data_IF_132021635518
#
_entry.id   IF_132021635518
#
_cell.length_a   1.000
_cell.length_b   1.000
_cell.length_c   1.000
_cell.angle_alpha   90.00
_cell.angle_beta   90.00
_cell.angle_gamma   90.00
#
_symmetry.space_group_name_H-M   'P 1'
#
loop_
_entity.id
_entity.type
_entity.pdbx_description
1 polymer ?
#
# COMPACT_ATOMS: atom_id res chain seq x y z
N UNK A 1 -17.46 34.25 -24.01
CA UNK A 1 -16.48 33.89 -22.97
C UNK A 1 -16.69 31.93 -22.65
N UNK A 2 -17.94 31.30 -22.45
CA UNK A 2 -18.00 30.46 -21.69
C UNK A 2 -17.09 29.22 -22.49
N UNK A 3 -17.83 29.36 -23.46
CA UNK A 3 -17.60 28.21 -24.93
C UNK A 3 -16.04 28.00 -25.61
N UNK A 4 -15.60 29.45 -25.38
CA UNK A 4 -13.92 29.36 -26.10
C UNK A 4 -13.10 28.65 -24.52
N UNK A 5 -13.17 29.12 -23.40
CA UNK A 5 -12.66 28.35 -21.98
C UNK A 5 -13.16 27.21 -22.50
N UNK A 6 -14.19 26.28 -22.69
CA UNK A 6 -14.09 25.24 -22.88
C UNK A 6 -13.45 24.45 -23.81
N UNK A 7 -13.21 25.35 -24.85
CA UNK A 7 -12.42 24.15 -25.87
C UNK A 7 -11.20 24.59 -25.77
N UNK A 8 -10.34 25.80 -25.07
CA UNK A 8 -9.15 25.59 -24.76
C UNK A 8 -9.09 24.76 -23.56
N UNK A 9 -9.99 24.21 -22.33
CA UNK A 9 -10.18 23.02 -20.96
C UNK A 9 -10.29 21.76 -21.74
N UNK A 10 -10.69 21.58 -22.89
CA UNK A 10 -10.82 20.19 -23.41
C UNK A 10 -9.44 19.59 -24.09
N UNK A 11 -8.63 19.96 -24.80
CA UNK A 11 -7.57 19.67 -24.72
C UNK A 11 -6.65 19.59 -23.37
N UNK A 12 -6.41 20.41 -22.20
CA UNK A 12 -5.88 20.96 -21.35
C UNK A 12 -6.15 19.26 -20.35
N UNK A 13 -7.23 19.00 -20.45
CA UNK A 13 -8.02 18.11 -19.84
C UNK A 13 -7.65 16.40 -20.41
N UNK A 14 -7.41 16.53 -21.50
CA UNK A 14 -6.81 15.39 -22.16
C UNK A 14 -5.20 15.24 -21.83
N UNK A 15 -4.31 15.68 -21.95
CA UNK A 15 -3.31 16.03 -21.31
C UNK A 15 -3.09 15.69 -20.12
N UNK A 16 -3.75 16.36 -19.10
CA UNK A 16 -3.77 16.17 -17.59
C UNK A 16 -3.85 14.46 -17.24
N UNK A 17 -5.29 13.97 -18.35
CA UNK A 17 -5.80 12.43 -18.24
C UNK A 17 -4.61 11.61 -18.51
N UNK A 18 -3.88 11.83 -19.96
CA UNK A 18 -2.77 11.23 -20.19
C UNK A 18 -1.33 11.17 -19.26
N UNK A 19 -1.05 12.69 -18.38
CA UNK A 19 0.02 12.38 -17.14
C UNK A 19 -0.25 11.60 -16.26
N UNK A 20 -1.75 11.94 -15.71
CA UNK A 20 -2.34 10.88 -14.32
C UNK A 20 -1.93 9.35 -14.92
N UNK A 21 -2.44 8.84 -16.38
CA UNK A 21 -2.21 7.89 -16.48
C UNK A 21 -0.50 7.28 -16.21
N UNK A 22 -0.26 8.31 -17.40
CA UNK A 22 1.59 7.64 -16.94
C UNK A 22 1.87 7.48 -14.95
N UNK A 23 1.67 8.52 -14.29
CA UNK A 23 2.16 8.48 -13.26
C UNK A 23 1.08 7.50 -12.55
N UNK A 24 -0.11 6.93 -12.55
CA UNK A 24 -0.68 5.58 -12.00
C UNK A 24 0.35 3.97 -13.08
N UNK A 25 0.56 4.43 -14.01
CA UNK A 25 1.78 3.45 -15.14
C UNK A 25 2.71 3.06 -14.03
N UNK A 26 3.45 4.43 -13.54
CA UNK A 26 4.94 4.60 -13.14
C UNK A 26 4.68 3.79 -11.93
N UNK A 27 3.53 4.36 -10.88
CA UNK A 27 3.38 4.00 -9.22
C UNK A 27 3.07 2.47 -9.51
N UNK A 28 2.07 1.80 -10.21
CA UNK A 28 2.18 0.13 -10.12
C UNK A 28 3.26 -0.69 -10.40
N UNK A 29 4.11 0.10 -11.43
CA UNK A 29 5.03 -1.05 -11.59
C UNK A 29 6.32 -0.40 -10.82
N UNK A 30 6.59 0.43 -10.11
CA UNK A 30 6.91 0.94 -8.87
C UNK A 30 6.55 -0.16 -7.75
N UNK A 31 5.38 -0.39 -7.76
CA UNK A 31 4.66 -1.09 -6.29
C UNK A 31 5.25 -2.62 -6.73
N UNK A 32 5.02 -3.22 -7.54
CA UNK A 32 5.69 -4.55 -8.51
C UNK A 32 6.93 -4.25 -7.96
N UNK A 33 7.56 -4.06 -8.08
CA UNK A 33 9.18 -3.49 -8.02
C UNK A 33 9.53 -3.52 -6.51
N UNK A 34 9.07 -2.58 -5.78
CA UNK A 34 9.15 -2.53 -4.54
C UNK A 34 8.75 -3.56 -3.81
N UNK A 35 7.35 -4.29 -3.59
CA UNK A 35 7.07 -5.25 -3.56
C UNK A 35 7.73 -6.76 -2.92
N UNK A 36 8.66 -6.95 -4.80
CA UNK A 36 9.59 -8.01 -4.97
C UNK A 36 10.72 -7.64 -4.07
N UNK A 37 11.16 -6.20 -4.59
CA UNK A 37 12.36 -6.09 -3.39
C UNK A 37 12.11 -6.21 -1.78
N UNK A 38 10.85 -5.79 -1.04
CA UNK A 38 10.39 -5.86 0.24
C UNK A 38 10.54 -7.43 0.50
N UNK A 39 10.28 -8.30 -0.39
CA UNK A 39 9.83 -9.57 -0.03
C UNK A 39 11.21 -10.55 -0.12
N UNK A 40 12.28 -9.84 -1.05
CA UNK A 40 13.56 -10.65 -0.91
C UNK A 40 14.30 -10.18 0.66
N UNK A 41 14.29 -8.91 0.65
CA UNK A 41 14.65 -8.23 1.72
C UNK A 41 14.34 -8.67 3.15
N UNK A 42 13.07 -9.18 3.29
CA UNK A 42 11.90 -9.83 4.20
C UNK A 42 12.81 -11.63 4.16
N UNK A 43 13.37 -12.05 3.40
CA UNK A 43 13.67 -13.28 3.27
C UNK A 43 15.27 -13.34 3.59
N UNK A 44 16.04 -12.31 3.40
CA UNK A 44 17.13 -12.09 4.14
C UNK A 44 17.20 -11.85 5.30
N UNK A 45 16.04 -10.77 5.95
CA UNK A 45 15.89 -10.64 7.12
C UNK A 45 15.71 -12.25 7.97
N UNK A 46 14.40 -12.89 7.40
CA UNK A 46 14.10 -14.30 8.48
C UNK A 46 16.21 -15.26 8.10
N UNK A 47 16.49 -15.42 6.70
CA UNK A 47 17.83 -15.83 6.94
C UNK A 47 18.68 -15.33 8.10
N UNK A 48 19.10 -14.19 7.96
CA UNK A 48 19.86 -13.90 9.10
C UNK A 48 19.35 -14.42 10.88
N UNK A 49 17.97 -13.75 11.13
CA UNK A 49 17.33 -14.42 12.07
C UNK A 49 17.78 -16.07 12.20
N UNK A 50 17.48 -17.06 11.41
CA UNK A 50 17.63 -18.44 11.77
C UNK A 50 19.15 -18.90 12.02
N UNK A 51 19.98 -18.22 10.94
CA UNK A 51 21.47 -18.66 10.58
C UNK A 51 22.48 -18.14 11.92
N UNK A 52 21.81 -16.41 12.03
CA UNK A 52 22.75 -15.58 13.38
C UNK A 52 22.19 -15.85 14.38
N UNK A 53 21.14 -16.42 15.02
CA UNK A 53 20.30 -16.40 15.74
C UNK A 53 20.59 -14.83 16.32
N UNK A 54 20.67 -13.83 15.65
CA UNK A 54 20.18 -12.48 15.83
C UNK A 54 18.91 -12.15 15.29
N UNK A 55 17.67 -12.29 16.70
CA UNK A 55 16.54 -11.76 16.45
C UNK A 55 16.53 -10.51 16.39
N UNK A 56 17.20 -9.26 16.92
CA UNK A 56 16.77 -8.18 16.66
C UNK A 56 17.77 -7.78 15.80
N UNK A 57 18.95 -7.84 14.58
CA UNK A 57 19.06 -7.88 13.87
C UNK A 57 18.09 -8.14 12.76
N UNK A 58 17.52 -9.38 12.48
CA UNK A 58 16.19 -9.68 11.41
C UNK A 58 15.04 -9.02 11.34
N UNK A 59 14.63 -8.34 12.71
CA UNK A 59 13.85 -7.95 13.13
C UNK A 59 13.56 -6.50 12.65
N UNK A 60 15.07 -5.64 12.63
CA UNK A 60 14.61 -4.80 12.28
C UNK A 60 14.78 -4.99 10.24
N UNK A 61 15.73 -5.74 9.86
CA UNK A 61 15.60 -5.91 8.32
C UNK A 61 14.15 -6.32 8.09
N UNK A 62 13.28 -6.72 9.18
CA UNK A 62 12.07 -6.91 8.43
C UNK A 62 11.20 -6.02 8.39
N UNK A 63 11.34 -4.72 9.58
CA UNK A 63 10.54 -3.66 10.11
C UNK A 63 10.90 -2.92 8.79
N UNK A 64 11.82 -2.74 8.03
CA UNK A 64 12.33 -1.67 7.30
C UNK A 64 12.33 -2.52 5.46
N UNK A 65 11.91 -4.28 5.48
CA UNK A 65 11.03 -4.01 4.57
C UNK A 65 9.59 -3.76 4.62
N UNK A 66 8.92 -4.14 5.51
CA UNK A 66 8.05 -3.32 5.86
C UNK A 66 7.40 -2.16 5.53
N UNK A 67 8.12 -1.00 5.64
CA UNK A 67 8.12 0.41 5.70
C UNK A 67 8.18 0.80 4.55
N UNK A 68 9.32 -0.08 3.88
CA UNK A 68 9.93 0.15 2.31
C UNK A 68 8.64 -0.62 1.12
N UNK A 69 7.55 -1.48 1.72
CA UNK A 69 6.53 -1.97 1.10
C UNK A 69 5.77 -1.31 0.98
N UNK A 70 5.14 -0.78 -0.34
CA UNK A 70 4.18 0.37 -0.49
C UNK A 70 2.51 -0.35 -0.09
N UNK A 71 2.52 -1.90 0.10
CA UNK A 71 1.48 -2.21 0.58
C UNK A 71 0.98 -2.93 1.68
N UNK A 72 2.63 -2.95 2.81
CA UNK A 72 2.49 -2.94 3.71
C UNK A 72 1.51 -2.60 4.91
N UNK A 73 1.81 -1.16 4.94
CA UNK A 73 0.69 -0.46 5.47
C UNK A 73 -0.70 -0.20 5.54
N UNK A 74 -0.94 -0.27 4.09
CA UNK A 74 -2.35 -0.62 3.80
C UNK A 74 -2.95 -2.27 3.88
N UNK A 75 -2.56 -3.49 3.73
CA UNK A 75 -2.58 -4.78 4.54
C UNK A 75 -2.71 -4.70 6.06
N UNK A 76 -2.33 -3.63 6.72
CA UNK A 76 -2.83 -3.31 8.65
C UNK A 76 -3.86 -3.26 8.36
N UNK A 77 -3.73 -1.77 7.97
CA UNK A 77 -5.07 -1.11 8.03
C UNK A 77 -6.56 -1.95 7.64
N UNK A 78 -6.49 -2.99 6.56
CA UNK A 78 -7.81 -3.82 6.57
C UNK A 78 -7.60 -4.58 7.24
N UNK A 79 -6.77 -5.29 7.87
CA UNK A 79 -7.22 -6.15 8.62
C UNK A 79 -7.60 -5.66 9.94
N UNK A 80 -7.19 -4.41 10.31
CA UNK A 80 -7.55 -3.71 11.77
C UNK A 80 -9.17 -3.35 11.46
N UNK A 81 -9.30 -2.88 10.61
CA UNK A 81 -11.05 -2.19 9.71
C UNK A 81 -11.94 -3.89 10.06
N UNK A 82 -11.13 -5.21 9.47
CA UNK A 82 -12.14 -5.83 9.47
C UNK A 82 -12.18 -6.52 11.10
N UNK A 83 -11.25 -6.49 11.88
CA UNK A 83 -11.36 -6.73 13.27
C UNK A 83 -12.67 -5.77 13.74
N UNK A 84 -12.13 -4.34 13.54
CA UNK A 84 -13.63 -3.22 14.18
C UNK A 84 -15.12 -3.62 13.51
N UNK A 85 -14.93 -4.27 11.95
CA UNK A 85 -16.14 -4.49 11.49
C UNK A 85 -16.89 -5.88 12.38
N UNK A 86 -16.01 -6.38 12.68
CA UNK A 86 -16.62 -8.30 13.21
C UNK A 86 -17.19 -7.27 15.37
N UNK A 87 -16.50 -6.42 15.33
CA UNK A 87 -16.49 -6.17 17.11
C UNK A 87 -18.04 -5.38 16.85
N UNK A 88 -17.75 -4.54 16.15
CA UNK A 88 -19.27 -3.54 15.57
C UNK A 88 -20.53 -4.58 15.55
N UNK A 89 -19.91 -5.93 14.86
CA UNK A 89 -21.18 -6.46 14.27
C UNK A 89 -21.53 -7.18 15.73
N UNK A 90 -20.90 -7.88 16.53
CA UNK A 90 -21.09 -8.51 17.84
C UNK A 90 -21.18 -7.84 18.88
N UNK A 91 -21.01 -6.39 18.92
CA UNK A 91 -21.81 -5.28 19.50
C UNK A 91 -23.43 -5.18 19.50
N UNK A 92 -23.60 -5.13 18.03
CA UNK A 92 -25.30 -4.61 17.65
C UNK A 92 -26.05 -6.43 17.63
N UNK A 93 -25.22 -7.47 17.87
CA UNK A 93 -26.10 -8.36 18.14
C UNK A 93 -26.33 -8.85 19.60
N UNK A 94 -25.34 -7.81 20.44
CA UNK A 94 -25.41 -7.93 21.81
C UNK A 94 -26.64 -6.58 22.47
N UNK A 95 -26.67 -5.84 21.63
CA UNK A 95 -27.86 -5.43 21.76
C UNK A 95 -29.37 -5.30 21.01
N UNK A 96 -29.14 -5.97 20.49
CA UNK A 96 -30.46 -6.38 19.20
C UNK A 96 -31.20 -7.25 20.19
N UNK A 97 -30.38 -8.61 21.01
CA UNK A 97 -29.99 -9.67 22.09
C UNK A 97 -30.98 -9.44 23.33
#
# INVERSE_FOLDING_TARGET
MRIILKIIAAPFAVFLTIAVAMFIFLFVLSEKILSLVSGLMALFGIAVMIFQREWVGGGVFLFLAFLASPVGIPAIAEWLISKLYGLNHALRDFILS
#
